data_IF_721609194578
#
_entry.id   IF_721609194578
#
_cell.length_a   1.000
_cell.length_b   1.000
_cell.length_c   1.000
_cell.angle_alpha   90.00
_cell.angle_beta   90.00
_cell.angle_gamma   90.00
#
_symmetry.space_group_name_H-M   'P 1'
#
loop_
_entity.id
_entity.type
_entity.pdbx_description
1 polymer ?
#
# COMPACT_ATOMS: atom_id res chain seq x y z
N UNK A 1 -6.90 23.44 9.05
CA UNK A 1 -8.64 22.91 9.54
C UNK A 1 -7.91 21.63 10.35
N UNK A 2 -8.98 21.47 11.84
CA UNK A 2 -8.86 20.24 12.26
C UNK A 2 -10.29 19.58 11.72
N UNK A 3 -10.63 18.82 11.07
CA UNK A 3 -11.76 18.10 10.60
C UNK A 3 -11.68 17.18 11.93
N UNK A 4 -12.71 16.96 13.01
CA UNK A 4 -12.44 15.70 13.96
C UNK A 4 -13.90 16.30 15.27
N UNK A 5 -14.62 17.08 15.03
CA UNK A 5 -15.56 17.55 15.93
C UNK A 5 -16.66 16.60 15.79
N UNK A 6 -17.22 15.85 16.96
CA UNK A 6 -18.34 15.00 16.94
C UNK A 6 -19.25 15.93 16.53
N UNK A 7 -20.07 15.40 15.47
CA UNK A 7 -21.22 16.06 14.45
C UNK A 7 -20.68 16.16 13.55
N UNK A 8 -19.81 16.20 12.78
CA UNK A 8 -18.82 16.75 11.29
C UNK A 8 -18.66 18.04 10.84
N UNK A 9 -18.90 19.01 12.39
CA UNK A 9 -18.79 20.51 12.00
C UNK A 9 -17.22 21.06 12.08
N UNK A 10 -16.61 21.41 11.25
CA UNK A 10 -14.99 22.24 10.89
C UNK A 10 -15.28 23.09 13.09
N UNK A 11 -13.64 22.33 13.21
CA UNK A 11 -13.72 23.07 14.60
C UNK A 11 -12.41 24.28 13.86
N UNK A 12 -13.29 25.51 13.65
CA UNK A 12 -13.04 26.49 13.14
C UNK A 12 -12.89 27.45 13.75
N UNK A 13 -12.06 27.55 14.66
CA UNK A 13 -12.04 29.12 15.59
C UNK A 13 -12.10 30.06 14.70
N UNK A 14 -13.02 31.13 14.36
CA UNK A 14 -12.82 32.63 14.11
C UNK A 14 -11.72 32.97 15.09
N UNK A 15 -10.40 33.16 14.89
CA UNK A 15 -9.57 34.13 15.46
C UNK A 15 -10.55 35.76 15.43
N UNK A 16 -10.38 35.82 16.55
CA UNK A 16 -9.99 37.22 16.79
C UNK A 16 -9.79 38.45 16.13
N UNK A 17 -9.55 39.46 15.66
CA UNK A 17 -8.65 39.89 14.15
C UNK A 17 -7.45 40.47 15.00
N UNK A 18 -7.15 39.95 15.80
CA UNK A 18 -5.65 40.27 16.81
C UNK A 18 -4.77 39.13 16.78
N UNK A 19 -5.24 37.91 17.22
CA UNK A 19 -4.35 36.56 17.34
C UNK A 19 -3.79 36.45 16.51
N UNK A 20 -3.09 36.68 15.49
CA UNK A 20 -2.18 36.11 14.46
C UNK A 20 -1.83 37.52 13.52
N UNK A 21 -0.48 38.22 14.45
CA UNK A 21 -0.73 39.55 13.44
C UNK A 21 0.82 39.46 13.31
N UNK A 22 1.53 39.48 12.11
CA UNK A 22 3.23 39.47 11.92
C UNK A 22 3.35 38.48 10.48
N UNK A 23 4.76 38.23 10.44
CA UNK A 23 5.00 37.69 9.03
C UNK A 23 5.31 36.10 8.70
N UNK A 24 5.51 35.62 10.32
CA UNK A 24 6.03 34.37 10.39
C UNK A 24 5.20 33.79 12.05
N UNK A 25 4.55 32.54 12.19
CA UNK A 25 4.17 32.23 13.21
C UNK A 25 4.66 30.77 13.66
N UNK A 26 5.20 30.07 15.02
CA UNK A 26 5.13 28.74 15.09
C UNK A 26 4.00 28.36 15.73
N UNK A 27 3.36 27.50 14.81
CA UNK A 27 2.64 26.50 15.54
C UNK A 27 2.88 25.11 15.74
N UNK A 28 3.11 24.78 17.40
CA UNK A 28 2.72 23.55 18.21
C UNK A 28 1.42 22.90 18.09
N UNK A 29 1.54 21.80 17.99
CA UNK A 29 0.16 20.97 18.09
C UNK A 29 0.21 19.75 19.56
N UNK A 30 -0.74 19.45 20.35
CA UNK A 30 -0.44 18.44 20.90
C UNK A 30 -1.83 17.06 21.29
N UNK A 31 -1.82 16.48 20.86
CA UNK A 31 -2.56 15.21 21.18
C UNK A 31 -2.60 14.43 22.30
N UNK A 32 -4.03 14.74 22.83
CA UNK A 32 -4.10 13.68 24.38
C UNK A 32 -5.53 13.22 24.15
N UNK A 33 -6.05 12.25 25.19
CA UNK A 33 -7.07 11.34 25.83
C UNK A 33 -8.25 12.79 25.35
N UNK A 34 -7.90 13.26 26.14
CA UNK A 34 -8.80 14.86 26.05
C UNK A 34 -8.91 15.84 24.98
N UNK A 35 -8.49 15.57 23.66
CA UNK A 35 -8.54 16.65 22.76
C UNK A 35 -6.85 16.84 22.01
N UNK A 36 -7.22 17.75 20.82
CA UNK A 36 -6.02 18.41 20.27
C UNK A 36 -6.30 19.87 20.86
N UNK A 37 -4.60 19.76 21.14
CA UNK A 37 -4.43 21.39 21.38
C UNK A 37 -3.73 22.30 20.69
N UNK A 38 -3.41 23.26 20.27
CA UNK A 38 -2.52 24.02 19.37
C UNK A 38 -2.01 25.13 20.37
N UNK A 39 -0.60 25.44 19.82
CA UNK A 39 0.06 26.30 20.66
C UNK A 39 0.45 26.95 19.62
N UNK A 40 0.31 28.68 19.75
CA UNK A 40 0.88 30.01 18.84
C UNK A 40 2.14 30.60 19.32
N UNK A 41 3.12 30.45 18.82
CA UNK A 41 4.61 31.16 19.26
C UNK A 41 4.34 30.95 20.69
N UNK A 42 4.55 29.54 21.49
CA UNK A 42 4.35 29.25 22.15
C UNK A 42 3.71 30.17 23.60
N UNK A 43 3.14 30.87 23.01
CA UNK A 43 2.23 31.72 24.15
C UNK A 43 0.50 31.73 24.36
N UNK A 44 -0.13 31.49 23.24
CA UNK A 44 -1.38 30.98 23.13
C UNK A 44 -1.76 29.83 22.87
N UNK A 45 -2.36 28.94 23.81
CA UNK A 45 -2.92 27.69 23.75
C UNK A 45 -4.43 27.56 23.37
N UNK A 46 -4.66 27.04 22.37
CA UNK A 46 -6.08 26.98 22.09
C UNK A 46 -6.96 25.05 22.21
N UNK A 47 -7.55 24.80 22.74
CA UNK A 47 -8.00 23.46 23.05
C UNK A 47 -8.14 22.77 24.74
N UNK A 48 -8.58 21.35 24.96
CA UNK A 48 -8.42 20.87 23.69
C UNK A 48 -9.78 20.78 23.27
N UNK A 49 -9.73 20.49 21.80
CA UNK A 49 -10.53 19.84 21.01
C UNK A 49 -11.13 18.78 21.06
N UNK A 50 -12.37 18.41 21.26
CA UNK A 50 -12.66 17.21 21.39
C UNK A 50 -12.64 16.60 20.39
N UNK A 51 -11.67 15.11 19.96
CA UNK A 51 -11.27 14.27 18.76
C UNK A 51 -12.41 13.05 18.34
N UNK A 52 -13.11 12.80 18.01
CA UNK A 52 -13.80 11.62 17.71
C UNK A 52 -13.14 10.69 16.49
N UNK A 53 -12.46 9.61 17.60
CA UNK A 53 -11.03 8.46 17.18
C UNK A 53 -11.74 7.80 15.75
N UNK A 54 -13.21 7.93 15.76
CA UNK A 54 -13.80 6.57 14.40
C UNK A 54 -13.50 6.58 13.08
N UNK A 55 -12.37 7.96 12.56
CA UNK A 55 -11.85 7.55 11.46
C UNK A 55 -9.96 7.82 11.61
N UNK A 56 -9.64 7.67 12.36
CA UNK A 56 -8.03 8.41 12.52
C UNK A 56 -8.08 9.57 12.48
N UNK A 57 -6.81 10.23 12.90
CA UNK A 57 -6.70 11.94 12.32
C UNK A 57 -6.25 12.14 11.01
N UNK A 58 -6.86 13.21 10.83
CA UNK A 58 -6.31 14.19 9.54
C UNK A 58 -5.62 15.21 9.97
N UNK A 59 -4.65 15.68 9.05
CA UNK A 59 -4.02 16.81 9.48
C UNK A 59 -4.00 17.61 8.00
N UNK A 60 -4.91 18.81 8.09
CA UNK A 60 -5.39 20.06 6.97
C UNK A 60 -4.57 21.41 7.13
N UNK A 61 -3.66 21.98 6.23
CA UNK A 61 -3.60 23.22 5.93
C UNK A 61 -4.27 23.52 4.78
N UNK A 62 -4.73 24.55 5.36
CA UNK A 62 -5.63 25.28 4.37
C UNK A 62 -5.48 27.01 4.43
N UNK A 63 -4.99 27.81 3.74
CA UNK A 63 -4.97 28.93 3.29
C UNK A 63 -6.56 29.55 2.90
N UNK A 64 -7.18 30.28 3.56
CA UNK A 64 -8.32 31.05 2.91
C UNK A 64 -8.56 32.28 3.21
N UNK A 65 -9.10 33.08 2.15
CA UNK A 65 -9.00 34.95 1.97
C UNK A 65 -10.89 34.97 2.65
N UNK A 66 -10.36 36.14 3.48
CA UNK A 66 -12.19 36.35 4.24
C UNK A 66 -13.42 36.68 3.11
N UNK A 67 -12.74 37.67 2.01
CA UNK A 67 -13.73 38.38 1.32
C UNK A 67 -12.92 38.27 -0.17
N UNK A 68 -13.79 38.88 -1.03
CA UNK A 68 -13.65 38.51 -2.73
C UNK A 68 -12.77 39.69 -2.70
N UNK A 69 -11.55 38.96 -3.68
CA UNK A 69 -10.75 39.83 -4.33
C UNK A 69 -9.56 39.79 -2.82
N UNK A 70 -9.33 39.10 -1.62
CA UNK A 70 -8.54 38.76 -0.81
C UNK A 70 -7.50 37.71 -1.48
N UNK A 71 -6.43 38.39 -1.78
CA UNK A 71 -5.22 36.76 -1.82
C UNK A 71 -4.66 36.15 -1.08
N UNK A 72 -4.25 35.06 -0.29
CA UNK A 72 -3.79 34.19 0.31
C UNK A 72 -2.68 33.78 -0.04
N UNK A 73 -1.79 33.94 -0.02
CA UNK A 73 -0.20 33.89 -0.45
C UNK A 73 0.22 33.09 1.17
N UNK A 74 0.51 31.49 1.22
CA UNK A 74 0.69 31.27 2.23
C UNK A 74 1.91 29.81 2.08
N UNK A 75 2.69 29.95 2.60
CA UNK A 75 4.02 28.90 2.50
C UNK A 75 3.74 28.17 3.97
N UNK A 76 3.22 26.52 3.31
CA UNK A 76 3.76 26.05 4.87
C UNK A 76 4.94 25.42 4.53
N UNK A 77 6.15 25.50 5.42
CA UNK A 77 7.41 24.50 5.71
C UNK A 77 7.80 24.16 7.12
N UNK A 78 8.77 23.21 6.54
CA UNK A 78 9.25 22.59 7.92
C UNK A 78 8.24 22.11 8.87
N UNK A 79 7.29 21.41 7.85
CA UNK A 79 6.28 20.23 8.24
C UNK A 79 6.88 18.88 9.05
N UNK A 80 7.19 18.38 10.36
CA UNK A 80 7.61 17.64 10.50
C UNK A 80 6.76 16.54 11.55
N UNK A 81 6.70 15.25 11.10
CA UNK A 81 5.59 14.36 12.05
C UNK A 81 6.80 13.17 12.73
N UNK A 82 6.62 13.63 13.62
CA UNK A 82 7.98 12.46 14.64
C UNK A 82 7.17 11.40 15.06
N UNK A 83 7.73 10.37 15.03
CA UNK A 83 6.64 9.05 15.50
C UNK A 83 7.04 8.78 17.12
N UNK A 84 6.39 9.60 17.65
CA UNK A 84 6.96 9.48 19.17
C UNK A 84 5.28 9.33 19.99
N UNK A 85 4.37 9.07 19.98
CA UNK A 85 2.90 8.91 20.29
C UNK A 85 1.88 8.01 19.36
N UNK A 86 1.72 7.78 18.45
CA UNK A 86 0.87 6.76 17.91
C UNK A 86 1.44 5.60 18.21
N UNK A 87 0.89 4.75 19.00
CA UNK A 87 1.12 3.30 19.11
C UNK A 87 0.47 2.85 18.21
N UNK A 88 0.75 2.06 17.28
CA UNK A 88 0.38 1.52 16.59
C UNK A 88 -0.49 0.24 17.02
N UNK A 89 -2.30 0.53 17.31
CA UNK A 89 -3.13 -0.25 17.43
C UNK A 89 -2.55 -2.35 16.97
N UNK A 90 -2.65 -2.82 17.72
CA UNK A 90 -2.43 -4.24 17.76
C UNK A 90 -3.25 -5.09 16.40
N UNK A 91 -2.07 -4.98 14.94
CA UNK A 91 -2.97 -5.87 14.03
C UNK A 91 -3.45 -7.24 14.60
N UNK A 92 -4.57 -6.96 14.78
CA UNK A 92 -6.13 -8.07 14.47
C UNK A 92 -6.39 -8.52 13.52
N UNK A 93 -6.18 -9.87 13.37
CA UNK A 93 -7.03 -10.66 12.49
C UNK A 93 -8.60 -10.49 12.92
N UNK A 94 -9.28 -10.27 11.52
CA UNK A 94 -10.64 -10.86 11.51
C UNK A 94 -10.87 -12.37 12.10
N UNK A 95 -12.17 -11.94 12.97
CA UNK A 95 -12.30 -13.88 13.63
C UNK A 95 -12.94 -14.68 11.76
N UNK A 96 -12.58 -15.76 12.40
CA UNK A 96 -13.08 -16.65 11.47
C UNK A 96 -11.95 -17.42 10.21
N UNK A 97 -12.03 -18.21 9.13
CA UNK A 97 -11.30 -18.30 8.12
C UNK A 97 -10.85 -17.09 6.84
N UNK A 98 -9.87 -16.87 7.09
CA UNK A 98 -9.71 -16.29 5.66
C UNK A 98 -10.09 -16.78 4.20
N UNK A 99 -11.39 -15.86 3.15
CA UNK A 99 -11.57 -16.65 1.96
C UNK A 99 -9.99 -17.04 1.07
N UNK A 100 -9.30 -16.36 1.33
CA UNK A 100 -8.13 -15.97 0.55
C UNK A 100 -6.96 -16.41 0.79
N UNK A 101 -5.85 -17.21 1.29
CA UNK A 101 -4.68 -17.53 1.74
C UNK A 101 -3.95 -17.48 0.60
N UNK A 102 -2.53 -16.72 0.12
CA UNK A 102 -1.67 -16.28 -0.84
C UNK A 102 -0.15 -16.26 -0.32
N UNK A 103 0.63 -17.06 -0.09
CA UNK A 103 2.32 -17.11 -0.09
C UNK A 103 2.89 -17.67 -0.30
N UNK A 104 3.93 -16.53 -1.07
CA UNK A 104 5.50 -17.04 -1.63
C UNK A 104 6.61 -16.74 -0.95
N UNK A 105 7.48 -17.27 -1.24
CA UNK A 105 9.08 -16.45 -0.97
C UNK A 105 9.35 -15.64 -2.15
N UNK A 106 9.84 -14.35 -1.50
CA UNK A 106 9.91 -13.00 -2.91
C UNK A 106 11.64 -12.92 -2.55
N UNK A 107 12.20 -12.69 -3.87
CA UNK A 107 13.35 -12.18 -3.38
C UNK A 107 13.41 -10.95 -4.44
N UNK A 108 13.56 -9.51 -4.02
CA UNK A 108 13.71 -8.50 -4.87
C UNK A 108 14.95 -8.29 -5.38
N UNK A 109 14.86 -8.35 -6.38
CA UNK A 109 16.56 -8.18 -7.40
C UNK A 109 16.76 -7.67 -8.82
N UNK A 110 17.36 -6.90 -8.87
CA UNK A 110 17.87 -5.74 -9.92
C UNK A 110 18.97 -4.93 -9.66
N UNK A 111 18.61 -3.68 -10.68
CA UNK A 111 19.63 -3.15 -10.60
C UNK A 111 19.08 -1.35 -11.03
N UNK A 112 19.56 -0.23 -11.11
CA UNK A 112 19.12 0.93 -11.60
C UNK A 112 18.53 1.88 -10.14
N UNK A 113 17.44 2.70 -10.33
CA UNK A 113 16.99 3.24 -9.61
C UNK A 113 15.50 2.82 -9.12
N UNK A 114 14.96 1.67 -9.10
CA UNK A 114 14.48 0.90 -8.40
C UNK A 114 13.58 0.19 -9.36
N UNK A 115 13.03 -1.23 -8.65
CA UNK A 115 12.36 -2.36 -8.68
C UNK A 115 12.05 -3.29 -7.48
N UNK A 116 10.82 -4.31 -7.81
CA UNK A 116 10.36 -5.02 -6.98
C UNK A 116 9.95 -5.91 -7.50
N UNK A 117 9.15 -7.34 -6.42
CA UNK A 117 9.22 -8.23 -6.34
C UNK A 117 7.30 -8.62 -5.07
N UNK A 118 6.26 -8.30 -6.02
CA UNK A 118 5.07 -8.78 -5.62
C UNK A 118 4.42 -10.10 -5.71
N UNK A 119 3.43 -10.44 -4.80
CA UNK A 119 2.78 -11.22 -4.83
C UNK A 119 1.05 -10.28 -5.39
N UNK A 120 0.30 -10.61 -6.00
CA UNK A 120 -0.87 -10.26 -6.45
C UNK A 120 -2.10 -10.40 -6.41
N UNK A 121 -3.31 -9.91 -6.28
CA UNK A 121 -5.04 -10.58 -6.30
C UNK A 121 -5.46 -9.26 -6.48
N UNK A 122 -6.80 -9.43 -7.81
CA UNK A 122 -6.99 -8.56 -8.25
C UNK A 122 -8.82 -9.39 -8.48
N UNK A 123 -9.88 -8.76 -8.69
CA UNK A 123 -11.00 -9.07 -9.36
C UNK A 123 -11.65 -8.67 -10.71
N UNK A 124 -12.70 -8.70 -11.45
CA UNK A 124 -12.99 -8.08 -12.42
C UNK A 124 -13.35 -6.78 -12.63
N UNK A 125 -13.12 -6.22 -11.24
CA UNK A 125 -14.35 -5.00 -10.88
C UNK A 125 -13.23 -3.68 -10.48
N UNK A 126 -12.07 -3.34 -11.02
CA UNK A 126 -11.02 -2.53 -10.38
C UNK A 126 -10.96 -2.84 -9.28
N UNK A 127 -10.75 -3.59 -8.53
CA UNK A 127 -9.88 -3.97 -7.30
C UNK A 127 -9.05 -4.98 -7.13
N UNK A 128 -8.00 -4.61 -6.82
CA UNK A 128 -6.50 -5.09 -6.37
C UNK A 128 -5.99 -4.62 -5.15
N UNK A 129 -4.90 -5.69 -4.92
CA UNK A 129 -4.16 -5.71 -3.70
C UNK A 129 -2.86 -6.83 -4.51
N UNK A 130 -1.27 -6.03 -4.02
CA UNK A 130 -0.24 -6.47 -4.24
C UNK A 130 0.60 -6.04 -2.74
N UNK A 131 1.32 -6.92 -2.57
CA UNK A 131 2.08 -6.97 -1.47
C UNK A 131 3.25 -8.06 -1.59
N UNK A 132 4.45 -7.56 -1.11
CA UNK A 132 6.00 -7.72 -1.77
C UNK A 132 7.26 -6.52 -0.82
N UNK A 133 7.64 -6.77 -1.60
CA UNK A 133 9.23 -6.03 -1.39
C UNK A 133 9.84 -4.66 -2.54
N UNK A 134 9.96 -4.17 -2.10
CA UNK A 134 10.34 -3.28 -3.11
C UNK A 134 11.61 -2.21 -3.03
N UNK A 135 12.73 -1.43 -3.90
CA UNK A 135 14.04 -0.86 -3.56
C UNK A 135 13.52 -0.11 -4.47
N UNK A 136 13.63 1.53 -4.30
CA UNK A 136 13.54 2.35 -4.68
C UNK A 136 14.58 3.59 -4.30
N UNK A 137 15.31 4.08 -4.85
CA UNK A 137 16.03 5.13 -4.45
C UNK A 137 15.26 6.65 -4.68
N UNK A 138 14.33 7.02 -5.01
CA UNK A 138 13.71 7.87 -5.70
C UNK A 138 12.43 8.51 -4.41
N UNK A 139 12.05 6.65 -3.75
CA UNK A 139 11.60 7.50 -2.46
C UNK A 139 11.84 7.59 -1.13
N UNK A 140 11.42 8.76 -0.28
CA UNK A 140 11.95 8.88 0.57
C UNK A 140 12.36 7.85 1.84
N UNK A 141 11.49 7.20 2.05
CA UNK A 141 10.83 6.17 2.63
C UNK A 141 12.25 4.66 2.69
N UNK A 142 12.14 4.29 1.16
CA UNK A 142 13.04 3.23 0.65
C UNK A 142 14.62 3.98 0.66
N UNK A 143 14.72 4.74 0.19
CA UNK A 143 16.42 5.45 -0.55
C UNK A 143 17.23 4.46 -0.91
N UNK A 144 16.50 3.14 -1.59
CA UNK A 144 17.55 2.24 -2.23
C UNK A 144 17.68 0.94 -1.52
N UNK A 145 16.90 1.05 -0.37
CA UNK A 145 16.40 -0.10 0.20
C UNK A 145 15.57 -1.18 0.35
N UNK A 146 15.56 -2.46 0.22
CA UNK A 146 14.25 -3.27 0.34
C UNK A 146 13.56 -2.97 1.83
N UNK A 147 12.20 -2.62 0.77
CA UNK A 147 10.85 -2.40 2.30
C UNK A 147 10.16 -3.19 1.48
N UNK A 148 8.90 -3.80 2.50
CA UNK A 148 8.25 -4.49 2.63
C UNK A 148 7.25 -3.04 1.73
N UNK A 149 6.10 -3.33 1.05
CA UNK A 149 4.91 -2.44 0.98
C UNK A 149 3.96 -3.35 0.37
N UNK A 150 3.02 -2.35 0.58
CA UNK A 150 1.68 -2.66 -0.71
C UNK A 150 1.13 -1.62 -1.29
N UNK A 151 0.76 -2.21 -2.47
CA UNK A 151 0.09 -1.29 -3.41
C UNK A 151 -1.94 -1.82 -3.92
N UNK A 152 -2.44 -1.12 -3.12
CA UNK A 152 -4.24 -0.96 -3.15
C UNK A 152 -4.49 -0.07 -4.61
N UNK A 153 -5.51 -1.23 -5.41
CA UNK A 153 -6.47 -0.46 -6.28
C UNK A 153 -7.68 -0.70 -5.49
N UNK A 154 -8.65 0.16 -5.41
CA UNK A 154 -9.88 0.20 -4.70
C UNK A 154 -11.03 1.47 -5.66
N UNK A 155 -11.81 0.54 -6.43
CA UNK A 155 -13.05 1.57 -6.90
C UNK A 155 -11.98 2.31 -7.99
N UNK A 156 -10.84 1.65 -8.57
CA UNK A 156 -10.08 2.84 -9.17
C UNK A 156 -8.83 3.66 -8.59
N UNK A 157 -9.55 3.88 -7.61
CA UNK A 157 -8.57 4.60 -6.78
C UNK A 157 -6.67 4.12 -6.35
N UNK A 158 -5.54 4.13 -6.77
CA UNK A 158 -4.53 3.86 -6.47
C UNK A 158 -3.92 4.28 -4.78
N UNK A 159 -3.47 3.71 -4.46
CA UNK A 159 -3.01 3.70 -2.84
C UNK A 159 -1.82 2.62 -2.56
N UNK A 160 -0.56 3.49 -1.80
CA UNK A 160 0.26 2.57 -1.57
C UNK A 160 1.05 3.25 -0.50
N UNK A 161 1.90 2.01 0.31
CA UNK A 161 2.42 2.24 1.62
C UNK A 161 3.55 1.51 1.88
N UNK A 162 4.37 2.14 2.83
CA UNK A 162 5.65 1.76 3.18
C UNK A 162 5.83 1.02 4.16
N UNK A 163 5.92 -0.07 4.84
CA UNK A 163 5.63 -0.80 5.85
C UNK A 163 6.59 -0.95 6.73
N UNK A 164 8.01 -1.64 6.51
CA UNK A 164 8.67 -2.09 7.21
C UNK A 164 10.27 -2.28 6.61
N UNK A 165 11.12 -2.04 6.77
CA UNK A 165 12.62 -2.62 5.95
C UNK A 165 12.51 -4.12 6.32
N UNK A 166 13.14 -4.71 5.16
CA UNK A 166 13.23 -5.96 4.06
C UNK A 166 14.51 -6.48 3.74
N UNK A 167 14.97 -7.36 3.98
CA UNK A 167 16.53 -7.84 3.81
C UNK A 167 16.50 -8.03 2.47
N UNK A 168 18.01 -7.57 1.50
CA UNK A 168 18.46 -7.97 0.56
C UNK A 168 18.02 -9.36 -0.20
N UNK A 169 17.42 -10.05 0.07
CA UNK A 169 17.30 -11.04 -0.12
C UNK A 169 15.54 -11.88 -0.22
N UNK A 170 16.10 -13.44 -0.06
CA UNK A 170 15.01 -14.43 0.15
C UNK A 170 13.72 -13.86 1.44
N UNK A 171 12.38 -12.95 1.15
CA UNK A 171 11.72 -12.68 1.60
C UNK A 171 10.00 -13.94 1.97
N UNK A 172 9.96 -14.36 2.89
CA UNK A 172 8.81 -15.27 2.90
C UNK A 172 7.53 -14.31 3.15
N UNK A 173 6.38 -14.38 2.31
CA UNK A 173 5.10 -13.72 2.80
C UNK A 173 4.60 -14.29 2.64
N UNK A 174 3.08 -13.65 3.20
CA UNK A 174 1.31 -14.12 3.59
C UNK A 174 1.03 -12.99 3.00
N UNK A 175 0.07 -13.08 2.15
CA UNK A 175 -1.32 -12.19 2.32
C UNK A 175 -2.87 -13.31 2.59
N UNK A 176 -2.92 -12.54 3.40
CA UNK A 176 -4.60 -13.07 3.47
C UNK A 176 -5.85 -12.25 3.36
N UNK A 177 -7.31 -12.76 3.13
CA UNK A 177 -8.15 -11.62 2.63
C UNK A 177 -9.39 -12.28 3.50
N UNK A 178 -10.28 -11.57 4.19
CA UNK A 178 -11.12 -11.93 5.08
C UNK A 178 -12.40 -10.97 4.07
N UNK A 179 -13.06 -11.84 2.89
CA UNK A 179 -14.14 -10.79 2.34
C UNK A 179 -15.49 -10.57 3.24
N UNK A 180 -15.84 -11.08 3.77
CA UNK A 180 -16.79 -10.51 4.42
C UNK A 180 -16.81 -9.61 5.65
N UNK A 181 -15.56 -9.54 6.27
CA UNK A 181 -14.87 -8.08 7.30
C UNK A 181 -14.24 -6.73 6.14
N UNK A 182 -13.98 -7.16 4.65
CA UNK A 182 -13.78 -6.27 3.67
C UNK A 182 -11.89 -6.09 4.40
N UNK A 183 -11.39 -6.50 4.64
CA UNK A 183 -10.17 -6.47 4.93
C UNK A 183 -9.16 -7.67 4.70
N UNK A 184 -8.35 -7.36 4.50
CA UNK A 184 -6.88 -8.32 4.06
C UNK A 184 -5.88 -7.99 4.92
N UNK A 185 -5.28 -8.69 5.41
CA UNK A 185 -3.66 -8.87 6.42
C UNK A 185 -2.46 -8.83 5.54
N UNK A 186 -1.40 -8.06 5.41
CA UNK A 186 -0.06 -8.67 5.24
C UNK A 186 0.63 -9.25 6.13
N UNK A 187 1.51 -9.98 6.12
CA UNK A 187 2.22 -10.80 7.34
C UNK A 187 4.04 -11.51 6.10
N UNK A 188 5.00 -10.84 7.30
CA UNK A 188 6.30 -11.47 7.14
C UNK A 188 5.87 -12.50 7.74
N UNK A 189 6.34 -13.68 6.99
CA UNK A 189 6.88 -15.25 7.33
C UNK A 189 5.74 -16.28 6.51
N UNK A 190 5.61 -17.35 6.92
CA UNK A 190 4.56 -18.57 6.13
C UNK A 190 4.94 -19.53 7.07
N UNK A 191 3.31 -19.56 7.11
CA UNK A 191 2.75 -21.21 8.04
C UNK A 191 2.77 -20.20 9.64
N UNK A 192 3.00 -21.14 11.07
CA UNK A 192 2.82 -20.74 11.82
C UNK A 192 3.85 -19.80 12.46
N UNK A 193 4.91 -18.91 11.84
CA UNK A 193 5.49 -17.86 11.74
C UNK A 193 5.45 -16.84 11.36
N UNK A 194 4.43 -16.28 10.77
CA UNK A 194 4.16 -15.03 10.67
C UNK A 194 3.79 -13.72 11.67
N UNK A 195 4.45 -12.80 11.35
CA UNK A 195 3.97 -11.63 11.53
C UNK A 195 3.36 -10.55 10.80
N UNK A 196 2.13 -10.36 11.58
CA UNK A 196 1.28 -9.18 10.56
C UNK A 196 2.05 -7.84 10.79
N UNK A 197 2.23 -7.43 9.65
CA UNK A 197 2.99 -5.73 9.40
C UNK A 197 1.66 -5.28 8.65
N UNK A 198 0.45 -5.14 8.10
CA UNK A 198 -0.36 -4.61 7.90
C UNK A 198 -2.02 -5.04 8.01
N UNK A 199 -2.66 -4.24 7.91
CA UNK A 199 -4.27 -4.44 7.86
C UNK A 199 -4.54 -3.27 6.95
N UNK A 200 -4.76 -4.13 6.07
CA UNK A 200 -5.25 -2.80 4.85
C UNK A 200 -7.14 -3.67 4.30
N UNK A 201 -7.48 -2.04 4.13
CA UNK A 201 -9.31 -2.27 3.75
C UNK A 201 -9.46 -2.63 2.37
N UNK A 202 -9.61 -3.58 2.06
CA UNK A 202 -10.29 -4.49 0.53
C UNK A 202 -11.63 -5.18 0.29
N UNK A 203 -12.35 -4.39 -0.44
CA UNK A 203 -13.25 -5.02 -0.99
C UNK A 203 -13.61 -5.68 -2.27
N UNK A 204 -13.58 -7.14 -2.75
CA UNK A 204 -13.32 -7.73 -3.91
C UNK A 204 -14.64 -8.77 -4.50
N UNK A 205 -14.47 -8.36 -5.28
CA UNK A 205 -15.69 -9.89 -5.49
C UNK A 205 -14.91 -11.00 -5.88
N UNK A 206 -15.45 -12.50 -5.46
CA UNK A 206 -14.73 -13.51 -5.91
C UNK A 206 -15.18 -13.58 -7.36
N UNK A 207 -14.23 -14.96 -7.91
CA UNK A 207 -13.28 -15.20 -9.45
C UNK A 207 -12.29 -14.06 -9.28
N UNK A 208 -11.64 -14.44 -7.94
CA UNK A 208 -10.19 -13.39 -8.12
C UNK A 208 -9.35 -13.88 -9.51
N UNK A 209 -8.54 -13.12 -9.63
CA UNK A 209 -7.02 -13.60 -10.15
C UNK A 209 -5.41 -13.48 -9.37
N UNK A 210 -4.48 -14.10 -9.86
CA UNK A 210 -3.29 -13.76 -9.02
C UNK A 210 -2.50 -14.04 -9.85
N UNK A 211 -1.49 -12.89 -9.16
CA UNK A 211 -0.18 -12.88 -9.75
C UNK A 211 0.79 -13.21 -9.40
N UNK A 212 1.90 -13.47 -9.96
CA UNK A 212 3.28 -13.53 -9.42
C UNK A 212 4.40 -12.30 -10.10
N UNK A 213 4.69 -11.27 -9.92
CA UNK A 213 4.93 -9.73 -10.08
C UNK A 213 6.39 -9.64 -10.16
N UNK A 214 7.42 -8.77 -11.07
CA UNK A 214 8.43 -8.36 -11.13
C UNK A 214 8.22 -6.93 -11.61
N UNK A 215 8.95 -5.99 -11.26
CA UNK A 215 8.77 -5.15 -11.66
C UNK A 215 10.40 -3.42 -11.55
N UNK A 216 10.56 -3.04 -12.60
CA UNK A 216 11.99 -1.88 -12.32
C UNK A 216 11.17 -0.93 -13.17
N UNK A 217 11.92 0.08 -12.40
CA UNK A 217 11.06 1.49 -12.03
C UNK A 217 11.06 2.17 -14.06
N UNK A 218 12.29 2.45 -14.62
CA UNK A 218 12.36 3.55 -15.74
C UNK A 218 13.25 2.64 -16.85
N UNK A 219 13.27 3.57 -17.83
CA UNK A 219 14.18 2.88 -18.96
C UNK A 219 16.07 2.60 -18.69
N UNK A 220 16.48 1.43 -18.67
CA UNK A 220 17.52 1.37 -18.62
C UNK A 220 17.73 0.41 -16.94
N UNK A 221 16.29 0.85 -15.88
CA UNK A 221 16.48 0.08 -14.72
C UNK A 221 16.45 -1.61 -15.07
N UNK A 222 16.46 -2.68 -14.51
CA UNK A 222 16.72 -4.14 -14.42
C UNK A 222 16.09 -4.36 -13.07
N UNK A 223 15.06 -5.53 -13.89
CA UNK A 223 14.82 -6.49 -12.64
C UNK A 223 15.38 -8.14 -13.08
N UNK A 224 15.65 -8.60 -11.84
CA UNK A 224 16.15 -10.03 -11.15
C UNK A 224 15.74 -11.04 -10.37
N UNK A 225 14.34 -10.74 -10.21
CA UNK A 225 13.42 -11.40 -9.09
C UNK A 225 13.10 -12.60 -8.86
N UNK A 226 13.08 -13.50 -8.30
CA UNK A 226 12.19 -14.34 -7.91
C UNK A 226 10.90 -14.56 -7.34
N UNK A 227 9.80 -15.45 -7.20
CA UNK A 227 9.19 -15.52 -6.52
C UNK A 227 8.99 -17.08 -6.59
N UNK A 228 9.11 -17.96 -5.35
CA UNK A 228 8.89 -18.85 -4.99
C UNK A 228 8.00 -19.61 -4.60
N UNK A 229 7.68 -20.95 -4.72
CA UNK A 229 6.71 -21.83 -3.88
C UNK A 229 5.73 -20.96 -3.76
N UNK A 230 4.81 -20.41 -4.54
CA UNK A 230 3.45 -19.75 -4.40
C UNK A 230 2.22 -20.89 -4.14
N UNK A 231 1.48 -20.62 -2.71
CA UNK A 231 0.80 -21.25 -2.63
C UNK A 231 -0.56 -20.47 -2.24
N UNK A 232 -1.82 -20.75 -3.00
CA UNK A 232 -3.05 -19.43 -2.73
C UNK A 232 -3.79 -21.13 -2.14
N UNK A 233 -4.71 -20.57 -1.38
CA UNK A 233 -5.73 -21.32 -1.22
C UNK A 233 -7.16 -20.06 -0.96
N UNK A 234 -7.96 -20.53 -1.89
CA UNK A 234 -9.20 -19.57 -2.52
C UNK A 234 -10.50 -20.26 -2.45
N UNK A 235 -11.47 -19.60 -1.53
CA UNK A 235 -12.82 -20.14 -1.94
C UNK A 235 -13.11 -20.79 -0.41
N UNK A 236 -14.63 -20.67 0.11
CA UNK A 236 -15.18 -21.45 1.73
C UNK A 236 -15.23 -23.03 1.42
N UNK A 237 -14.17 -23.73 1.97
CA UNK A 237 -14.22 -25.21 2.23
C UNK A 237 -15.19 -25.74 1.13
N UNK A 238 -14.98 -25.90 -0.06
CA UNK A 238 -15.43 -27.13 -0.86
C UNK A 238 -14.60 -27.69 -1.73
N UNK A 239 -14.97 -29.24 -1.50
CA UNK A 239 -14.28 -30.37 -2.42
C UNK A 239 -14.17 -30.54 -3.88
N UNK A 240 -14.68 -29.80 -4.33
CA UNK A 240 -14.89 -30.12 -6.08
C UNK A 240 -15.19 -28.47 -6.75
N UNK A 241 -14.88 -27.43 -6.11
CA UNK A 241 -15.61 -26.17 -6.75
C UNK A 241 -14.78 -24.85 -6.23
N UNK A 242 -13.82 -24.68 -5.77
CA UNK A 242 -12.69 -23.96 -5.39
C UNK A 242 -11.24 -24.20 -5.55
N UNK A 243 -10.59 -23.44 -5.20
CA UNK A 243 -8.92 -23.39 -5.82
C UNK A 243 -8.55 -22.41 -7.14
N UNK A 244 -7.79 -23.21 -7.45
CA UNK A 244 -7.10 -22.30 -8.91
C UNK A 244 -7.43 -23.40 -9.66
N UNK A 245 -7.56 -22.65 -11.49
CA UNK A 245 -7.64 -23.15 -12.60
C UNK A 245 -7.15 -22.96 -13.21
N UNK A 246 -6.80 -23.75 -14.49
CA UNK A 246 -5.65 -24.11 -15.12
C UNK A 246 -4.26 -24.25 -14.81
N UNK A 247 -3.36 -23.47 -15.41
CA UNK A 247 -2.13 -23.05 -15.72
C UNK A 247 -1.80 -21.71 -15.08
N UNK A 248 -0.83 -21.82 -14.81
CA UNK A 248 -0.12 -20.07 -14.93
C UNK A 248 0.46 -19.91 -16.13
N UNK A 249 -0.06 -18.47 -16.83
CA UNK A 249 -0.25 -17.50 -17.79
C UNK A 249 0.99 -16.81 -17.53
N UNK A 250 2.53 -16.82 -18.24
CA UNK A 250 3.15 -16.01 -18.50
C UNK A 250 3.53 -15.74 -19.61
N UNK A 251 3.15 -15.87 -20.42
CA UNK A 251 3.54 -15.32 -22.39
C UNK A 251 2.68 -14.17 -22.74
N UNK A 252 1.29 -13.86 -21.77
CA UNK A 252 0.18 -12.57 -22.46
C UNK A 252 0.92 -11.08 -21.55
N UNK A 253 1.66 -11.58 -20.62
CA UNK A 253 1.44 -10.14 -19.38
C UNK A 253 3.10 -9.53 -19.22
N UNK A 254 3.71 -9.65 -20.32
CA UNK A 254 5.43 -9.15 -20.70
C UNK A 254 5.32 -7.58 -21.16
N UNK A 255 5.77 -6.24 -20.02
CA UNK A 255 5.32 -5.18 -20.61
C UNK A 255 6.69 -4.77 -20.57
N UNK A 256 7.40 -3.84 -21.33
CA UNK A 256 8.21 -2.63 -21.75
C UNK A 256 9.51 -3.71 -21.62
N UNK A 257 9.66 -4.90 -21.86
CA UNK A 257 11.47 -5.79 -21.96
C UNK A 257 11.56 -6.33 -20.65
N UNK A 258 10.18 -6.75 -19.50
CA UNK A 258 9.89 -7.84 -18.58
C UNK A 258 9.37 -8.64 -19.14
N UNK A 259 9.72 -10.07 -18.40
CA UNK A 259 9.20 -10.79 -19.03
C UNK A 259 9.24 -12.31 -17.26
N UNK A 260 8.23 -12.58 -17.38
CA UNK A 260 8.06 -13.54 -15.92
C UNK A 260 7.97 -15.00 -16.81
N UNK A 261 9.09 -15.82 -16.12
CA UNK A 261 8.85 -17.27 -16.47
C UNK A 261 8.45 -18.11 -15.34
N UNK A 262 7.92 -19.31 -15.25
CA UNK A 262 7.69 -20.16 -14.46
C UNK A 262 9.05 -21.70 -14.60
N UNK A 263 9.58 -21.92 -13.68
CA UNK A 263 10.52 -22.67 -13.41
C UNK A 263 10.99 -23.93 -13.05
N UNK A 264 10.11 -24.34 -12.27
CA UNK A 264 10.13 -25.76 -11.54
C UNK A 264 8.89 -26.28 -12.27
N UNK A 265 8.13 -26.33 -13.65
CA UNK A 265 7.29 -27.31 -13.83
C UNK A 265 5.60 -27.03 -13.07
N UNK A 266 5.57 -27.08 -12.12
CA UNK A 266 4.19 -27.08 -11.36
C UNK A 266 3.46 -26.09 -11.93
N UNK A 267 1.95 -26.37 -12.31
CA UNK A 267 1.28 -25.56 -13.20
C UNK A 267 0.56 -24.98 -12.03
N UNK A 268 0.24 -25.05 -11.08
CA UNK A 268 -0.77 -24.13 -9.87
C UNK A 268 0.08 -23.82 -8.80
N UNK A 269 -0.34 -24.44 -7.87
CA UNK A 269 0.67 -24.54 -6.57
C UNK A 269 2.00 -24.69 -6.34
N UNK A 270 2.95 -24.63 -5.98
CA UNK A 270 4.14 -24.80 -5.55
C UNK A 270 4.66 -24.33 -6.81
N UNK A 271 4.35 -23.82 -7.64
CA UNK A 271 5.16 -22.67 -8.85
C UNK A 271 5.88 -21.72 -8.59
N UNK A 272 7.10 -21.78 -8.85
CA UNK A 272 8.44 -21.25 -8.92
C UNK A 272 8.50 -19.83 -10.65
N UNK A 273 8.84 -18.67 -10.13
CA UNK A 273 9.24 -17.31 -11.36
C UNK A 273 10.15 -17.18 -11.22
N UNK A 274 10.93 -16.70 -12.30
CA UNK A 274 12.35 -15.82 -12.45
C UNK A 274 11.61 -14.53 -13.55
N UNK A 275 11.37 -13.39 -12.60
CA UNK A 275 11.05 -12.02 -13.65
C UNK A 275 12.73 -11.33 -13.89
N UNK A 276 12.70 -10.76 -15.02
CA UNK A 276 14.19 -10.80 -15.51
C UNK A 276 13.66 -9.84 -16.46
N UNK A 277 14.84 -8.99 -17.13
CA UNK A 277 14.36 -7.78 -18.00
C UNK A 277 15.59 -6.33 -17.45
N UNK A 278 15.20 -6.01 -18.75
CA UNK A 278 15.83 -4.46 -18.81
C UNK A 278 14.62 -3.87 -19.37
N UNK A 279 14.19 -2.51 -18.46
CA UNK A 279 12.82 -1.75 -19.17
C UNK A 279 13.70 -0.94 -20.43
N UNK A 280 12.50 -1.14 -21.02
CA UNK A 280 12.80 -0.35 -22.58
C UNK A 280 11.82 0.26 -22.62
N UNK A 281 11.55 1.12 -23.86
CA UNK A 281 10.22 1.64 -24.60
C UNK A 281 9.48 2.55 -24.38
N UNK A 282 9.72 2.78 -22.77
CA UNK A 282 8.85 3.88 -21.92
C UNK A 282 9.23 5.38 -22.90
N UNK A 283 8.37 5.94 -23.07
CA UNK A 283 8.23 7.97 -23.31
C UNK A 283 8.97 8.68 -22.15
N UNK A 284 9.78 9.20 -23.48
CA UNK A 284 10.32 10.17 -21.87
C UNK A 284 9.29 10.94 -20.62
N UNK A 285 10.18 10.94 -19.62
CA UNK A 285 9.81 11.33 -18.36
C UNK A 285 8.99 10.20 -17.68
N UNK A 286 8.39 8.56 -18.56
CA UNK A 286 7.82 7.88 -17.71
C UNK A 286 8.63 6.73 -17.39
N UNK A 287 7.96 6.72 -15.82
CA UNK A 287 8.34 5.39 -15.38
C UNK A 287 7.03 4.14 -14.76
N UNK A 288 7.30 3.84 -13.72
CA UNK A 288 6.49 2.42 -12.78
C UNK A 288 5.29 3.26 -12.60
N UNK A 289 5.10 4.43 -12.28
CA UNK A 289 4.33 5.21 -11.40
C UNK A 289 3.28 5.60 -11.96
N UNK A 290 3.65 6.06 -13.78
CA UNK A 290 2.85 6.49 -14.95
C UNK A 290 2.23 5.16 -15.77
N UNK A 291 3.12 4.12 -15.67
CA UNK A 291 3.01 2.73 -16.89
C UNK A 291 2.99 1.41 -16.15
N UNK A 292 2.53 0.62 -16.92
CA UNK A 292 2.87 -0.49 -16.19
C UNK A 292 3.90 -1.38 -16.63
N UNK A 293 4.93 -1.71 -15.87
CA UNK A 293 6.23 -1.64 -16.24
C UNK A 293 6.43 -2.93 -15.54
N UNK A 294 5.96 -4.07 -15.49
CA UNK A 294 5.74 -5.49 -15.18
C UNK A 294 6.36 -6.70 -16.25
N UNK A 295 6.74 -7.75 -15.47
CA UNK A 295 6.56 -9.33 -16.21
C UNK A 295 5.55 -9.89 -15.58
N UNK A 296 4.43 -9.93 -15.59
CA UNK A 296 3.51 -10.83 -14.71
C UNK A 296 3.42 -12.29 -15.07
N UNK A 297 3.78 -13.51 -14.03
CA UNK A 297 2.60 -14.85 -14.04
C UNK A 297 1.40 -14.53 -13.81
N UNK A 298 0.08 -14.46 -14.03
CA UNK A 298 -1.11 -14.94 -13.63
C UNK A 298 -1.79 -16.13 -13.96
N UNK A 299 -2.92 -16.75 -12.94
CA UNK A 299 -3.29 -17.52 -12.61
C UNK A 299 -4.86 -17.48 -12.03
N UNK A 300 -6.11 -17.91 -12.25
CA UNK A 300 -7.22 -17.59 -12.05
C UNK A 300 -8.44 -18.15 -10.95
N UNK A 301 -8.52 -17.80 -10.24
CA UNK A 301 -9.17 -18.74 -9.41
C UNK A 301 -10.70 -19.55 -10.24
N UNK A 302 -10.98 -20.88 -10.05
CA UNK A 302 -11.63 -21.76 -10.50
C UNK A 302 -13.46 -21.45 -10.26
N UNK A 303 -13.66 -21.71 -11.43
CA UNK A 303 -15.48 -20.85 -11.42
C UNK A 303 -15.90 -21.71 -12.11
N UNK A 304 -17.64 -21.95 -11.44
CA UNK A 304 -18.69 -23.12 -12.48
C UNK A 304 -19.05 -22.65 -13.42
N UNK A 305 -18.49 -23.42 -14.64
CA UNK A 305 -19.09 -23.10 -16.28
C UNK A 305 -17.66 -23.05 -16.69
N UNK A 306 -16.63 -23.28 -16.40
CA UNK A 306 -15.64 -23.05 -17.31
C UNK A 306 -14.64 -24.56 -17.07
#
# INVERSE_FOLDING_TARGET
MIEGAAAGKPVGGYWAANGITGASHLFTYSWTPGGISFTIDNNVTLGPYPVSMAAGPSISFLAAARNTNDIADTTFSGITFSSGSVVADPLTEPGGAPYMTYTATVDDGGTGTGHSAFINVHDAFNNALAVGVQTDSASPESQGQPWFMFNRVQNGIFTYQYIAPATSGAEPITLKWWKNEKVAMFYKGIGGGVTPIAKISLDMSPRLYFNAEGNARKNGDTVNSTITNTQITVGDNCPSQCGLTGSWNTNDFNFYGLTATRTNGSTQNGANFTITGTVSGLAAGHDWDTDLVAGVGMIAQYWNGQ
#
